data_IF_821790789763
#
_entry.id   IF_821790789763
#
_cell.length_a   1.000
_cell.length_b   1.000
_cell.length_c   1.000
_cell.angle_alpha   90.00
_cell.angle_beta   90.00
_cell.angle_gamma   90.00
#
_symmetry.space_group_name_H-M   'P 1'
#
loop_
_entity.id
_entity.type
_entity.pdbx_description
1 polymer ?
#
# COMPACT_ATOMS: atom_id res chain seq x y z
N UNK A 1 15.31 9.61 5.45
CA UNK A 1 14.69 10.26 6.50
C UNK A 1 13.92 9.13 7.92
N UNK A 2 13.23 8.18 7.27
CA UNK A 2 13.09 7.45 8.14
C UNK A 2 14.05 6.31 8.78
N UNK A 3 14.81 6.05 7.72
CA UNK A 3 16.36 5.70 8.49
C UNK A 3 17.10 6.00 9.54
N UNK A 4 17.10 7.49 9.24
CA UNK A 4 18.02 8.30 10.25
C UNK A 4 17.35 8.33 11.48
N UNK A 5 15.23 8.57 11.16
CA UNK A 5 14.73 8.41 12.75
C UNK A 5 15.02 7.14 13.37
N UNK A 6 14.93 5.71 13.04
CA UNK A 6 15.32 4.46 13.34
C UNK A 6 16.64 4.25 13.95
N UNK A 7 17.74 4.49 13.50
CA UNK A 7 18.90 4.74 13.93
C UNK A 7 19.29 5.90 14.78
N UNK A 8 18.78 6.97 14.45
CA UNK A 8 18.50 8.49 15.88
C UNK A 8 18.04 7.41 17.32
N UNK A 9 16.77 6.26 17.07
CA UNK A 9 16.36 5.78 18.01
C UNK A 9 17.45 4.78 18.56
N UNK A 10 17.66 3.73 17.87
CA UNK A 10 18.89 3.06 18.11
C UNK A 10 20.33 3.63 19.04
N UNK A 11 21.02 4.82 18.60
CA UNK A 11 21.91 5.29 19.03
C UNK A 11 21.49 6.13 20.37
N UNK A 12 20.06 6.15 21.23
CA UNK A 12 19.52 6.84 22.08
C UNK A 12 19.00 5.62 23.03
N UNK A 13 18.67 4.64 22.40
CA UNK A 13 18.71 3.26 23.72
C UNK A 13 20.37 3.11 23.81
N UNK A 14 20.99 2.76 22.87
CA UNK A 14 22.36 2.54 23.50
C UNK A 14 23.50 3.53 24.62
N UNK A 15 23.24 4.98 24.47
CA UNK A 15 23.28 5.77 25.49
C UNK A 15 22.85 5.71 26.46
N UNK A 16 21.22 5.43 26.52
CA UNK A 16 20.44 5.64 27.93
C UNK A 16 21.06 3.72 28.66
N UNK A 17 21.38 2.92 27.85
CA UNK A 17 22.02 1.68 28.00
C UNK A 17 23.37 1.37 28.88
N UNK A 18 24.13 2.39 28.33
CA UNK A 18 25.85 2.56 28.56
C UNK A 18 25.94 4.13 28.80
N UNK A 19 25.63 4.69 29.75
CA UNK A 19 26.22 6.02 29.85
C UNK A 19 28.26 6.02 29.42
N UNK A 20 28.84 4.47 29.64
CA UNK A 20 30.37 5.20 29.51
C UNK A 20 30.68 5.23 27.75
N UNK A 21 29.37 5.34 26.91
CA UNK A 21 29.67 5.52 25.69
C UNK A 21 29.93 7.01 25.70
N UNK A 22 29.95 7.63 26.31
CA UNK A 22 30.57 9.13 26.30
C UNK A 22 32.07 9.60 26.77
N UNK A 23 32.26 8.70 27.27
CA UNK A 23 33.79 8.39 28.01
C UNK A 23 34.60 8.23 26.84
N UNK A 24 34.19 7.21 25.42
CA UNK A 24 34.93 6.77 24.41
C UNK A 24 34.54 8.09 23.27
N UNK A 25 36.31 8.12 22.93
CA UNK A 25 36.65 8.68 22.01
C UNK A 25 35.64 8.88 20.51
N UNK A 26 34.57 9.62 19.99
CA UNK A 26 33.26 9.54 18.88
C UNK A 26 32.84 10.51 19.12
N UNK A 27 31.67 10.69 17.83
CA UNK A 27 31.50 11.76 17.53
C UNK A 27 30.21 11.90 18.97
N UNK A 28 29.84 11.11 19.66
CA UNK A 28 28.90 11.59 20.67
C UNK A 28 29.86 12.11 21.86
N UNK A 29 30.86 11.91 22.16
CA UNK A 29 31.76 12.53 22.98
C UNK A 29 31.82 13.76 22.54
N UNK A 30 32.66 14.23 21.32
CA UNK A 30 32.37 15.88 20.45
C UNK A 30 31.53 16.86 20.99
N UNK A 31 30.10 16.21 20.33
CA UNK A 31 29.12 16.71 20.61
C UNK A 31 29.13 16.96 22.07
N UNK A 32 28.65 16.14 23.04
CA UNK A 32 28.88 16.62 24.29
C UNK A 32 29.79 17.35 25.19
N UNK A 33 30.91 17.25 24.65
CA UNK A 33 32.35 18.57 25.22
C UNK A 33 31.81 20.04 24.09
N UNK A 34 31.40 19.85 22.96
CA UNK A 34 31.50 21.01 22.57
C UNK A 34 29.72 22.06 22.69
N UNK A 35 28.77 21.47 23.14
CA UNK A 35 27.54 21.37 23.34
C UNK A 35 27.80 22.07 25.29
N UNK A 36 29.07 21.78 25.95
CA UNK A 36 29.34 22.04 27.41
C UNK A 36 27.75 21.49 27.91
N UNK A 37 27.14 20.84 28.20
CA UNK A 37 26.48 19.97 29.01
C UNK A 37 27.18 19.91 30.79
N UNK A 38 26.09 20.41 31.55
CA UNK A 38 26.81 20.44 33.14
C UNK A 38 26.66 18.97 33.61
N UNK A 39 25.35 18.20 33.23
CA UNK A 39 25.26 16.64 33.97
C UNK A 39 24.98 15.76 32.45
N UNK A 40 25.40 14.51 32.38
CA UNK A 40 25.15 13.70 31.52
C UNK A 40 23.37 13.69 31.57
N UNK A 41 22.59 14.16 32.51
CA UNK A 41 20.88 14.02 32.99
C UNK A 41 20.50 14.37 31.24
N UNK A 42 21.28 15.93 31.24
CA UNK A 42 20.78 17.32 30.64
C UNK A 42 21.11 16.39 29.16
N UNK A 43 22.22 16.18 28.85
CA UNK A 43 22.66 15.40 27.53
C UNK A 43 21.73 14.64 26.86
N UNK A 44 21.21 13.46 27.97
CA UNK A 44 20.19 12.34 27.50
C UNK A 44 18.48 13.33 27.12
N UNK A 45 18.11 14.29 27.73
CA UNK A 45 17.33 14.63 27.55
C UNK A 45 17.45 15.82 26.08
N UNK A 46 18.14 16.46 26.05
CA UNK A 46 18.56 17.10 25.10
C UNK A 46 18.84 15.88 23.73
N UNK A 47 19.51 15.06 23.39
CA UNK A 47 19.32 13.99 22.73
C UNK A 47 18.00 13.24 22.69
N UNK A 48 17.06 13.06 23.50
CA UNK A 48 15.97 12.52 23.77
C UNK A 48 15.05 13.72 22.39
N UNK A 49 15.01 15.13 22.45
CA UNK A 49 14.67 15.81 22.27
C UNK A 49 14.91 16.13 20.74
N UNK A 50 16.30 15.64 20.27
CA UNK A 50 16.77 15.89 19.02
C UNK A 50 16.14 14.57 18.06
N UNK A 51 16.20 13.57 18.72
CA UNK A 51 15.42 12.20 18.32
C UNK A 51 14.07 12.42 17.83
N UNK A 52 13.56 13.02 18.43
CA UNK A 52 12.08 13.30 18.70
C UNK A 52 11.61 13.91 17.29
N UNK A 53 12.43 15.13 17.73
CA UNK A 53 12.43 15.91 16.56
C UNK A 53 12.72 15.58 15.20
N UNK A 54 13.83 14.78 15.22
CA UNK A 54 13.99 14.06 13.41
C UNK A 54 13.04 12.55 13.73
N UNK A 55 12.18 12.46 14.28
CA UNK A 55 11.11 11.53 14.25
C UNK A 55 9.81 12.08 13.44
N UNK A 56 9.37 13.60 13.83
CA UNK A 56 8.49 14.59 13.81
C UNK A 56 8.54 14.77 12.11
N UNK A 57 9.73 15.45 12.26
CA UNK A 57 9.72 15.83 10.90
C UNK A 57 10.01 14.82 10.21
N UNK A 58 10.94 13.72 9.89
CA UNK A 58 10.29 12.29 8.89
C UNK A 58 9.16 12.20 8.78
N UNK A 59 7.92 11.88 10.04
CA UNK A 59 6.80 11.57 9.88
C UNK A 59 6.33 12.88 8.70
N UNK A 60 6.35 13.74 8.93
CA UNK A 60 5.55 15.49 8.52
C UNK A 60 5.87 14.97 6.88
N UNK A 61 7.11 14.93 6.61
CA UNK A 61 7.80 14.76 5.39
C UNK A 61 7.01 13.08 4.04
N UNK A 62 6.69 12.24 5.37
CA UNK A 62 6.53 10.94 4.99
C UNK A 62 4.53 11.16 4.44
N UNK A 63 3.77 11.85 5.44
CA UNK A 63 2.71 12.57 5.19
C UNK A 63 3.12 13.55 3.79
N UNK A 64 3.71 14.48 3.55
CA UNK A 64 3.71 15.13 2.71
C UNK A 64 4.03 14.60 1.01
N UNK A 65 4.81 13.83 1.22
CA UNK A 65 5.42 12.39 -0.15
C UNK A 65 3.78 11.48 -0.40
N UNK A 66 3.40 11.29 0.74
CA UNK A 66 1.94 10.11 0.84
C UNK A 66 0.80 11.10 -0.08
N UNK A 67 0.83 12.21 0.15
CA UNK A 67 -0.10 13.12 -0.18
C UNK A 67 0.00 13.48 -1.67
N UNK A 68 1.27 13.92 -1.93
CA UNK A 68 1.59 14.09 -3.25
C UNK A 68 1.57 12.82 -4.41
N UNK A 69 1.42 11.74 -3.30
CA UNK A 69 1.84 10.56 -4.63
C UNK A 69 0.20 10.28 -4.68
N UNK A 70 -0.37 10.61 -3.66
CA UNK A 70 -2.20 10.06 -3.70
C UNK A 70 -2.71 11.59 -4.88
N UNK A 71 -2.67 12.77 -4.78
CA UNK A 71 -2.73 13.44 -5.97
C UNK A 71 -2.30 13.32 -7.31
N UNK A 72 -1.03 12.40 -7.06
CA UNK A 72 -0.82 12.36 -8.57
C UNK A 72 -1.72 11.11 -9.27
N UNK A 73 -1.85 10.36 -8.40
CA UNK A 73 -2.24 9.31 -8.50
C UNK A 73 -3.73 9.17 -9.36
N UNK A 74 -4.52 10.05 -8.55
CA UNK A 74 -6.08 11.01 -9.15
C UNK A 74 -5.93 11.42 -10.09
N UNK A 75 -4.70 12.64 -10.29
CA UNK A 75 -4.39 12.67 -11.81
C UNK A 75 -4.51 12.14 -13.22
N UNK A 76 -3.48 10.87 -12.86
CA UNK A 76 -3.55 9.65 -13.54
C UNK A 76 -4.67 8.94 -14.24
N UNK A 77 -5.01 8.86 -13.00
CA UNK A 77 -6.58 8.41 -13.21
C UNK A 77 -8.00 9.07 -13.90
N UNK A 78 -7.90 9.98 -14.07
CA UNK A 78 -8.55 11.43 -14.48
C UNK A 78 -8.39 11.28 -16.16
N UNK A 79 -6.86 11.04 -16.13
CA UNK A 79 -5.89 11.15 -17.71
C UNK A 79 -6.60 10.13 -18.10
N UNK A 80 -6.47 8.94 -17.55
CA UNK A 80 -7.12 7.74 -18.16
C UNK A 80 -8.25 7.78 -18.32
N UNK A 81 -9.44 7.99 -17.27
CA UNK A 81 -10.87 8.04 -17.51
C UNK A 81 -11.54 8.82 -19.03
N UNK A 82 -10.50 10.38 -19.03
CA UNK A 82 -10.21 10.82 -20.41
C UNK A 82 -10.53 10.48 -21.94
N UNK A 83 -9.10 9.45 -21.62
CA UNK A 83 -8.48 9.43 -22.62
C UNK A 83 -9.33 7.97 -22.95
N UNK A 84 -10.40 7.40 -22.40
CA UNK A 84 -10.88 6.08 -22.53
C UNK A 84 -12.08 6.51 -22.69
N UNK A 85 -13.11 7.55 -22.24
CA UNK A 85 -13.95 8.39 -22.52
C UNK A 85 -14.25 8.31 -24.17
N UNK A 86 -12.80 9.83 -24.94
CA UNK A 86 -12.72 9.90 -26.09
C UNK A 86 -12.10 8.90 -26.80
N UNK A 87 -11.50 8.01 -26.70
CA UNK A 87 -11.42 6.66 -27.37
C UNK A 87 -13.10 6.06 -27.89
N UNK A 88 -13.72 5.45 -26.38
CA UNK A 88 -15.04 5.16 -27.16
C UNK A 88 -16.27 5.68 -27.90
N UNK A 89 -16.35 7.37 -27.48
CA UNK A 89 -17.34 8.11 -28.11
C UNK A 89 -17.09 8.36 -29.46
N UNK A 90 -15.21 8.46 -30.31
CA UNK A 90 -15.41 7.93 -31.35
C UNK A 90 -15.05 6.75 -32.31
N UNK A 91 -15.78 5.54 -31.51
CA UNK A 91 -15.63 4.58 -32.25
C UNK A 91 -16.94 4.49 -33.03
N UNK A 92 -16.46 3.96 -34.00
CA UNK A 92 -17.81 3.59 -35.32
C UNK A 92 -19.28 3.22 -34.57
N UNK A 93 -20.21 2.76 -35.38
CA UNK A 93 -21.77 2.71 -34.72
C UNK A 93 -21.87 1.36 -34.69
N UNK A 94 -21.14 0.53 -35.36
CA UNK A 94 -20.93 -0.86 -35.23
C UNK A 94 -20.66 -1.42 -34.06
N UNK A 95 -19.61 -0.58 -33.78
CA UNK A 95 -18.80 -1.05 -32.09
C UNK A 95 -19.95 -0.66 -30.47
N UNK A 96 -20.70 0.28 -31.06
CA UNK A 96 -21.37 0.21 -30.15
C UNK A 96 -23.17 -0.21 -30.50
N UNK A 97 -23.41 -0.81 -30.97
CA UNK A 97 -24.27 -1.98 -31.54
C UNK A 97 -23.59 -3.52 -30.99
N UNK A 98 -22.75 -3.46 -31.11
CA UNK A 98 -22.53 -4.79 -30.18
C UNK A 98 -21.58 -4.64 -28.93
N UNK A 99 -21.72 -3.31 -28.70
CA UNK A 99 -21.63 -3.35 -26.77
C UNK A 99 -22.57 -2.73 -26.26
N UNK A 100 -23.06 -2.97 -24.63
CA UNK A 100 -23.48 -2.63 -24.03
C UNK A 100 -23.15 -1.17 -23.11
N UNK A 101 -23.56 0.19 -23.46
CA UNK A 101 -23.31 1.03 -22.66
C UNK A 101 -22.75 1.02 -21.39
N UNK A 102 -24.04 0.70 -20.48
CA UNK A 102 -23.64 0.21 -19.08
C UNK A 102 -22.04 -0.39 -18.70
N UNK A 103 -21.50 -1.15 -19.41
CA UNK A 103 -20.04 -2.07 -19.84
C UNK A 103 -19.49 -0.92 -20.10
N UNK A 104 -19.14 0.27 -21.19
CA UNK A 104 -18.54 0.90 -21.62
C UNK A 104 -18.62 2.10 -19.90
N UNK A 105 -19.48 2.30 -19.16
CA UNK A 105 -19.64 3.38 -18.34
C UNK A 105 -18.71 2.69 -16.93
N UNK A 106 -18.77 1.23 -16.76
CA UNK A 106 -18.46 0.81 -15.74
C UNK A 106 -17.05 0.93 -16.40
N UNK A 107 -15.89 0.78 -17.30
CA UNK A 107 -14.77 1.01 -17.88
C UNK A 107 -14.66 1.97 -17.34
N UNK A 108 -14.98 2.93 -17.95
CA UNK A 108 -14.46 4.48 -17.50
C UNK A 108 -14.83 5.02 -16.21
N UNK A 109 -15.51 4.65 -15.61
CA UNK A 109 -16.11 5.32 -14.27
C UNK A 109 -15.35 4.05 -12.82
N UNK A 110 -15.54 3.00 -13.34
CA UNK A 110 -15.01 2.44 -11.97
C UNK A 110 -13.85 1.26 -12.02
N UNK A 111 -13.44 0.85 -13.41
CA UNK A 111 -12.19 0.25 -13.55
C UNK A 111 -11.00 1.01 -13.85
N UNK A 112 -10.96 1.98 -14.24
CA UNK A 112 -10.07 3.40 -14.73
C UNK A 112 -9.62 4.01 -12.71
N UNK A 113 -10.54 4.04 -11.86
CA UNK A 113 -10.47 4.51 -10.70
C UNK A 113 -9.68 3.52 -10.02
N UNK A 114 -10.34 2.09 -10.05
CA UNK A 114 -9.77 0.67 -9.39
C UNK A 114 -8.23 0.65 -10.14
N UNK A 115 -8.35 0.41 -11.36
CA UNK A 115 -6.00 0.47 -11.70
C UNK A 115 -5.19 1.48 -11.28
N UNK A 116 -5.99 2.36 -10.96
CA UNK A 116 -5.44 3.50 -10.73
C UNK A 116 -5.04 3.53 -8.77
N UNK A 117 -5.97 3.59 -8.35
CA UNK A 117 -5.88 3.28 -7.03
C UNK A 117 -5.25 1.82 -6.51
N UNK A 118 -5.63 0.86 -7.02
CA UNK A 118 -4.83 -0.78 -7.10
C UNK A 118 -3.32 -1.21 -7.52
N UNK A 119 -3.61 -0.42 -8.69
CA UNK A 119 -1.74 -0.89 -9.14
C UNK A 119 -1.50 0.59 -9.09
N UNK A 120 -1.50 1.77 -10.10
CA UNK A 120 -0.39 3.11 -9.54
C UNK A 120 0.19 3.10 -8.21
N UNK A 121 -1.12 3.47 -7.64
CA UNK A 121 -0.88 3.85 -5.91
C UNK A 121 -0.22 2.76 -5.41
N UNK A 122 -0.35 1.18 -5.42
CA UNK A 122 0.39 0.18 -5.12
C UNK A 122 1.67 0.41 -5.26
N UNK A 123 2.04 0.64 -6.43
CA UNK A 123 3.54 0.24 -7.22
C UNK A 123 4.25 1.43 -6.92
N UNK A 124 3.56 2.45 -6.60
CA UNK A 124 4.70 3.47 -6.12
C UNK A 124 4.79 3.59 -4.58
N UNK A 125 3.89 3.26 -4.07
CA UNK A 125 3.97 2.72 -2.23
C UNK A 125 5.35 1.36 -2.40
N UNK A 126 5.33 0.54 -3.39
CA UNK A 126 6.25 -0.16 -3.39
C UNK A 126 7.38 0.33 -3.64
N UNK A 127 7.54 0.95 -4.58
CA UNK A 127 8.90 1.78 -4.88
C UNK A 127 9.86 2.30 -3.75
N UNK A 128 9.28 3.36 -3.13
CA UNK A 128 9.41 4.06 -1.90
C UNK A 128 9.70 3.34 -0.71
N UNK A 129 9.42 1.68 -0.40
CA UNK A 129 9.58 1.24 0.74
C UNK A 129 10.55 -0.10 0.44
N UNK A 130 11.05 0.18 -1.34
CA UNK A 130 11.87 -0.68 -1.62
C UNK A 130 13.41 -0.51 -1.72
N UNK A 131 13.70 1.55 -1.92
CA UNK A 131 14.67 2.03 -1.63
C UNK A 131 14.60 1.99 -0.05
N UNK A 132 13.70 2.20 0.53
CA UNK A 132 14.27 2.31 1.81
C UNK A 132 14.89 0.96 2.80
N UNK A 133 14.36 -0.20 2.04
CA UNK A 133 14.57 -1.20 2.35
C UNK A 133 15.96 -1.53 1.73
N UNK A 134 16.63 -1.41 0.60
CA UNK A 134 17.95 -1.22 0.03
C UNK A 134 18.33 -0.90 0.65
N UNK A 135 18.75 0.39 1.32
CA UNK A 135 19.71 0.95 2.53
C UNK A 135 19.58 0.53 3.40
N UNK A 136 18.81 -0.15 4.16
CA UNK A 136 18.55 -0.88 5.20
C UNK A 136 19.47 -2.13 5.08
N UNK A 137 19.36 -2.78 3.93
CA UNK A 137 20.10 -4.18 4.26
C UNK A 137 21.63 -3.34 3.56
N UNK A 138 21.70 -2.66 3.07
CA UNK A 138 23.26 -2.11 2.78
C UNK A 138 23.85 -1.94 4.39
N UNK A 139 23.18 -0.60 4.53
CA UNK A 139 23.81 -0.16 6.06
C UNK A 139 24.31 -1.63 6.85
N UNK A 140 23.00 -2.70 7.32
CA UNK A 140 23.51 -3.80 8.09
C UNK A 140 24.23 -5.03 7.75
N UNK A 141 24.50 -4.52 5.79
CA UNK A 141 25.83 -5.54 5.55
C UNK A 141 27.67 -5.24 5.49
N UNK A 142 27.42 -3.89 5.49
CA UNK A 142 28.39 -2.96 5.89
C UNK A 142 29.00 -3.47 7.29
N UNK A 143 27.74 -2.84 8.29
CA UNK A 143 28.62 -3.33 9.72
C UNK A 143 28.64 -4.29 10.35
N UNK A 144 27.92 -5.70 9.33
CA UNK A 144 27.53 -7.14 9.59
C UNK A 144 27.20 -7.72 8.94
N UNK A 145 28.27 -8.21 7.88
CA UNK A 145 27.62 -9.39 6.94
C UNK A 145 27.51 -10.50 7.40
N UNK A 146 27.72 -10.91 8.45
CA UNK A 146 26.93 -12.30 8.22
C UNK A 146 25.74 -12.08 8.99
N UNK A 147 25.29 -11.16 9.59
CA UNK A 147 23.86 -10.66 10.63
C UNK A 147 22.97 -10.75 9.19
N UNK A 148 23.35 -9.73 7.87
CA UNK A 148 23.06 -9.06 6.75
C UNK A 148 23.00 -10.70 5.98
N UNK A 149 23.23 -11.61 5.48
CA UNK A 149 23.03 -12.98 5.23
C UNK A 149 22.84 -13.93 5.57
N UNK A 150 22.57 -14.28 6.99
CA UNK A 150 21.44 -15.06 8.26
C UNK A 150 20.68 -14.68 7.80
N UNK A 151 20.09 -13.19 8.09
CA UNK A 151 18.32 -12.10 7.88
C UNK A 151 18.09 -12.46 6.98
N UNK A 152 18.77 -12.51 5.41
CA UNK A 152 18.13 -12.70 4.27
C UNK A 152 18.06 -13.76 4.04
N UNK A 153 18.81 -15.31 4.24
CA UNK A 153 18.43 -16.22 3.83
C UNK A 153 17.23 -16.70 5.11
N UNK A 154 16.95 -16.66 6.12
CA UNK A 154 16.22 -16.44 6.76
C UNK A 154 14.77 -16.42 6.64
N UNK A 155 14.70 -14.49 6.29
CA UNK A 155 13.29 -14.01 5.82
C UNK A 155 12.94 -14.44 4.57
N UNK A 156 13.89 -14.64 3.40
CA UNK A 156 14.14 -14.77 2.19
C UNK A 156 13.73 -15.89 2.01
N UNK A 157 13.86 -17.06 2.73
CA UNK A 157 13.46 -18.68 2.99
C UNK A 157 11.91 -19.20 3.46
N UNK A 158 12.03 -17.76 4.83
CA UNK A 158 10.32 -18.26 5.32
C UNK A 158 9.56 -17.73 4.06
N UNK A 159 9.56 -16.36 3.59
CA UNK A 159 8.56 -15.91 2.56
C UNK A 159 8.06 -16.87 1.40
N UNK A 160 9.40 -17.51 0.63
CA UNK A 160 9.80 -18.38 -0.08
C UNK A 160 8.41 -19.73 0.12
N UNK A 161 8.74 -20.17 1.68
CA UNK A 161 7.77 -21.14 2.37
C UNK A 161 6.46 -21.11 2.15
N UNK A 162 5.96 -19.84 2.78
CA UNK A 162 4.70 -19.19 3.11
C UNK A 162 4.33 -18.97 1.60
N UNK A 163 4.75 -17.74 0.66
CA UNK A 163 3.89 -17.96 -0.83
C UNK A 163 3.63 -19.25 -1.65
N UNK A 164 4.55 -20.08 -1.23
CA UNK A 164 4.24 -21.67 -2.39
C UNK A 164 2.88 -22.17 -1.80
N UNK A 165 2.86 -22.29 -0.13
CA UNK A 165 1.73 -22.83 1.01
C UNK A 165 0.21 -21.80 0.17
N UNK A 166 0.77 -20.28 0.30
CA UNK A 166 -0.61 -19.68 0.22
C UNK A 166 -1.03 -19.09 -1.17
N UNK A 167 0.27 -19.35 -2.35
CA UNK A 167 -0.45 -19.02 -3.88
C UNK A 167 -1.72 -20.71 -4.46
N UNK A 168 -1.67 -21.20 -4.01
CA UNK A 168 -2.43 -21.94 -4.16
C UNK A 168 -3.34 -21.90 -4.05
N UNK A 169 -3.85 -21.15 -2.78
CA UNK A 169 -5.19 -21.23 -1.99
C UNK A 169 -5.68 -19.77 -2.79
N UNK A 170 -4.35 -18.66 -3.03
CA UNK A 170 -4.89 -17.42 -3.39
C UNK A 170 -5.93 -17.89 -4.85
N UNK A 171 -4.99 -18.36 -5.68
CA UNK A 171 -5.48 -18.33 -7.02
C UNK A 171 -6.74 -18.64 -7.00
N UNK A 172 -7.31 -19.87 -6.24
CA UNK A 172 -7.93 -20.70 -6.05
C UNK A 172 -9.32 -19.69 -5.87
N UNK A 173 -8.92 -18.84 -4.66
CA UNK A 173 -10.07 -17.52 -4.12
C UNK A 173 -10.36 -16.53 -4.97
N UNK A 174 -9.06 -16.26 -5.85
CA UNK A 174 -9.65 -15.02 -6.51
C UNK A 174 -10.18 -15.31 -7.77
N UNK A 175 -10.04 -16.91 -8.26
CA UNK A 175 -10.83 -17.24 -9.17
C UNK A 175 -12.50 -16.99 -8.77
N UNK A 176 -12.86 -17.88 -7.61
CA UNK A 176 -14.13 -17.41 -7.09
C UNK A 176 -14.73 -16.09 -6.87
N UNK A 177 -13.90 -15.14 -6.50
CA UNK A 177 -13.86 -13.95 -6.14
C UNK A 177 -14.42 -13.10 -7.26
N UNK A 178 -14.09 -13.78 -8.79
CA UNK A 178 -14.17 -12.74 -9.79
C UNK A 178 -15.47 -13.10 -10.23
N UNK A 179 -15.52 -14.91 -10.28
CA UNK A 179 -16.82 -15.43 -10.85
C UNK A 179 -17.92 -14.68 -9.81
N UNK A 180 -17.80 -14.87 -8.67
CA UNK A 180 -18.86 -14.28 -8.34
C UNK A 180 -19.17 -13.00 -7.80
N UNK A 181 -18.30 -11.75 -8.52
CA UNK A 181 -18.27 -10.62 -8.29
C UNK A 181 -19.04 -10.27 -10.41
N UNK A 182 -18.74 -11.32 -11.19
CA UNK A 182 -19.54 -11.05 -12.55
C UNK A 182 -20.76 -11.67 -12.12
N UNK A 183 -21.14 -12.96 -11.88
CA UNK A 183 -22.85 -12.87 -11.48
C UNK A 183 -23.62 -12.00 -10.88
N UNK A 184 -22.50 -11.42 -9.88
CA UNK A 184 -23.33 -10.35 -9.01
C UNK A 184 -23.58 -8.88 -9.95
N UNK A 185 -22.88 -8.86 -10.62
CA UNK A 185 -23.20 -7.78 -11.92
C UNK A 185 -23.94 -7.65 -12.59
N UNK A 186 -24.07 -9.29 -13.27
CA UNK A 186 -25.29 -9.82 -13.70
C UNK A 186 -26.55 -9.51 -13.28
N UNK A 187 -26.86 -10.40 -11.83
CA UNK A 187 -28.26 -10.37 -11.64
C UNK A 187 -28.63 -8.54 -11.36
N UNK A 188 -27.95 -7.75 -10.74
CA UNK A 188 -28.01 -6.58 -10.95
C UNK A 188 -28.69 -6.30 -12.03
N UNK A 189 -27.90 -5.95 -12.97
CA UNK A 189 -28.40 -5.66 -14.21
C UNK A 189 -29.52 -6.27 -14.48
N UNK A 190 -29.70 -7.39 -14.89
CA UNK A 190 -30.80 -8.60 -14.82
C UNK A 190 -32.65 -7.73 -14.09
N UNK A 191 -32.12 -8.16 -13.03
CA UNK A 191 -32.88 -7.74 -11.72
C UNK A 191 -33.78 -5.73 -11.98
N UNK A 192 -32.94 -5.37 -12.31
CA UNK A 192 -33.20 -3.59 -12.16
C UNK A 192 -33.37 -3.51 -14.07
N UNK A 193 -32.62 -3.69 -14.29
CA UNK A 193 -33.27 -3.45 -16.08
C UNK A 193 -34.70 -4.39 -16.81
N UNK A 194 -35.00 -5.10 -15.81
CA UNK A 194 -35.88 -6.07 -16.11
C UNK A 194 -36.69 -5.78 -14.77
N UNK A 195 -37.13 -4.50 -14.16
CA UNK A 195 -37.53 -4.72 -12.38
C UNK A 195 -39.17 -4.44 -13.01
N UNK A 196 -39.71 -4.09 -13.88
CA UNK A 196 -41.09 -3.87 -14.13
C UNK A 196 -41.64 -5.35 -14.89
N UNK A 197 -40.76 -6.28 -15.39
CA UNK A 197 -40.81 -7.42 -15.20
C UNK A 197 -40.96 -8.58 -14.47
N UNK A 198 -39.99 -8.31 -13.41
CA UNK A 198 -39.87 -8.93 -12.20
C UNK A 198 -40.86 -8.62 -11.16
N UNK A 199 -41.06 -7.28 -11.22
CA UNK A 199 -42.47 -6.80 -10.05
C UNK A 199 -43.94 -7.50 -10.69
N UNK A 200 -43.97 -7.58 -12.09
CA UNK A 200 -45.72 -7.98 -12.85
C UNK A 200 -45.12 -9.47 -12.36
N UNK A 201 -44.35 -10.30 -12.76
CA UNK A 201 -44.61 -11.61 -12.52
C UNK A 201 -44.26 -12.08 -10.78
N UNK A 202 -43.89 -11.03 -10.12
CA UNK A 202 -43.76 -11.60 -8.85
C UNK A 202 -42.38 -11.92 -8.19
N UNK A 203 -41.49 -12.07 -9.22
CA UNK A 203 -40.32 -12.69 -9.10
C UNK A 203 -38.54 -12.25 -8.24
N UNK A 204 -39.33 -11.11 -7.50
CA UNK A 204 -38.24 -10.71 -6.46
C UNK A 204 -37.49 -11.33 -5.82
N UNK A 205 -38.29 -12.36 -5.38
CA UNK A 205 -37.92 -12.97 -4.04
C UNK A 205 -36.82 -13.90 -4.75
N UNK A 206 -36.53 -14.47 -6.03
CA UNK A 206 -35.73 -15.54 -6.74
C UNK A 206 -34.72 -14.64 -6.98
N UNK A 207 -34.61 -13.39 -7.44
CA UNK A 207 -33.65 -12.54 -7.60
C UNK A 207 -32.99 -12.10 -6.50
N UNK A 208 -33.60 -12.18 -5.21
CA UNK A 208 -32.91 -11.97 -3.90
C UNK A 208 -32.47 -13.27 -3.74
N UNK A 209 -32.86 -13.89 -3.61
CA UNK A 209 -32.07 -15.39 -2.69
C UNK A 209 -30.76 -15.89 -4.16
N UNK A 210 -30.89 -15.82 -5.13
CA UNK A 210 -29.61 -15.89 -6.20
C UNK A 210 -28.61 -14.73 -5.92
N UNK A 211 -28.73 -13.14 -5.46
CA UNK A 211 -28.32 -12.33 -5.09
C UNK A 211 -27.32 -12.94 -3.39
N UNK A 212 -28.07 -13.21 -3.02
CA UNK A 212 -27.33 -13.16 -1.70
C UNK A 212 -26.87 -14.73 -1.35
N UNK A 213 -26.92 -15.63 -2.58
CA UNK A 213 -25.90 -16.55 -2.69
C UNK A 213 -24.87 -16.11 -3.31
N UNK A 214 -24.52 -15.53 -4.71
CA UNK A 214 -23.74 -15.20 -4.96
C UNK A 214 -22.96 -13.83 -3.82
N UNK A 215 -23.31 -12.80 -3.41
CA UNK A 215 -22.93 -12.05 -2.79
C UNK A 215 -22.38 -12.55 -1.57
N UNK A 216 -22.58 -13.68 -0.73
CA UNK A 216 -21.97 -14.30 0.26
C UNK A 216 -21.12 -14.92 -0.26
N UNK A 217 -20.97 -15.46 -1.41
CA UNK A 217 -19.68 -16.38 -1.98
C UNK A 217 -18.46 -15.67 -2.58
N UNK A 218 -18.85 -13.99 -2.52
CA UNK A 218 -17.95 -12.89 -3.16
C UNK A 218 -17.01 -12.48 -1.68
N UNK A 219 -17.57 -12.46 -0.84
CA UNK A 219 -17.04 -12.06 0.58
C UNK A 219 -16.56 -13.27 1.46
N UNK A 220 -16.47 -14.02 1.32
CA UNK A 220 -15.91 -15.90 2.03
C UNK A 220 -14.60 -16.06 1.04
#
# INVERSE_FOLDING_TARGET
>A
FEVIGVFGVGVFIALLSNLSILDEPGMIQNFYINFQFSNSSEFIVAAGFIVLSFISLSSLLSMFTLWRLTIFGALVGADLSDRLYVYYINQNWLFHLDRNSSDLITKIALESARITNSIIGQFMHLNGKLVLAIIMVMTIFIYSPSVAIGSFVFFGGSYVLIYRQVKTRLDRNSFKVTQSSQERFRLMNEGFGGIKDTMLLGRQRSFEERFAVSNHSFYL
#
